data_IF_637027202648
#
_entry.id   IF_637027202648
#
_cell.length_a   1.000
_cell.length_b   1.000
_cell.length_c   1.000
_cell.angle_alpha   90.00
_cell.angle_beta   90.00
_cell.angle_gamma   90.00
#
_symmetry.space_group_name_H-M   'P 1'
#
loop_
_entity.id
_entity.type
_entity.pdbx_description
1 polymer ?
#
# COMPACT_ATOMS: atom_id res chain seq x y z
N UNK A 1 -15.94 21.20 6.03
CA UNK A 1 -16.38 19.72 6.74
C UNK A 1 -15.21 19.44 6.85
N UNK A 2 -14.47 19.67 8.81
CA UNK A 2 -12.98 19.52 8.93
C UNK A 2 -13.02 17.56 9.04
N UNK A 3 -12.32 16.90 8.46
CA UNK A 3 -12.24 15.16 8.81
C UNK A 3 -11.24 15.50 9.87
N UNK A 4 -11.97 15.69 11.02
CA UNK A 4 -10.99 15.13 12.08
C UNK A 4 -10.13 13.86 12.05
N UNK A 5 -8.73 14.58 12.20
CA UNK A 5 -7.84 13.24 11.69
C UNK A 5 -7.66 12.06 13.18
N UNK A 6 -8.85 11.72 13.58
CA UNK A 6 -8.68 10.72 14.65
C UNK A 6 -7.66 9.87 14.76
N UNK A 7 -6.53 9.65 15.63
CA UNK A 7 -5.33 8.77 15.63
C UNK A 7 -6.02 7.40 15.96
N UNK A 8 -5.15 6.17 14.86
CA UNK A 8 -5.84 4.88 15.07
C UNK A 8 -5.77 4.07 16.36
N UNK A 9 -7.03 3.21 16.70
CA UNK A 9 -6.44 2.73 17.69
C UNK A 9 -5.25 1.86 18.13
N UNK A 10 -5.01 2.00 19.04
CA UNK A 10 -3.51 1.25 19.70
C UNK A 10 -3.74 -0.50 19.20
N UNK A 11 -2.69 -1.01 18.27
CA UNK A 11 -2.92 -2.31 17.89
C UNK A 11 -2.05 -3.52 18.60
N UNK A 12 -2.25 -2.54 20.25
CA UNK A 12 -2.04 -4.07 21.64
C UNK A 12 -3.01 -3.86 21.92
N UNK A 13 -3.86 -2.89 22.58
CA UNK A 13 -4.98 -3.42 23.07
C UNK A 13 -6.07 -2.87 22.52
N UNK A 14 -5.82 -2.40 21.24
CA UNK A 14 -7.30 -1.81 20.83
C UNK A 14 -8.09 -1.44 21.63
N UNK A 15 -7.89 -0.55 22.26
CA UNK A 15 -9.18 -0.03 24.02
C UNK A 15 -8.71 2.03 23.82
N UNK A 16 -7.82 2.29 23.29
CA UNK A 16 -7.72 3.71 23.53
C UNK A 16 -6.56 4.08 22.02
N UNK A 17 -6.55 5.56 22.00
CA UNK A 17 -5.80 6.31 20.62
C UNK A 17 -4.55 5.86 20.91
N UNK A 18 -4.10 5.56 19.59
CA UNK A 18 -2.05 5.26 19.90
C UNK A 18 -1.63 6.57 19.93
N UNK A 19 -0.77 6.89 20.90
CA UNK A 19 0.43 7.96 21.07
C UNK A 19 1.44 7.79 20.46
N UNK A 20 1.97 6.70 20.18
CA UNK A 20 3.09 6.57 19.62
C UNK A 20 3.57 5.43 18.11
N UNK A 21 4.26 5.01 17.81
CA UNK A 21 4.97 4.65 16.93
C UNK A 21 5.91 3.78 17.00
N UNK A 22 6.88 2.27 17.32
CA UNK A 22 7.74 1.28 17.41
C UNK A 22 8.81 2.11 16.03
N UNK A 23 9.82 2.35 16.44
CA UNK A 23 10.76 2.57 14.95
C UNK A 23 11.13 1.33 14.51
N UNK A 24 11.32 0.37 14.97
CA UNK A 24 11.42 -0.79 14.48
C UNK A 24 10.94 -1.84 13.78
N UNK A 25 9.51 -1.56 13.76
CA UNK A 25 8.23 -1.90 12.98
C UNK A 25 6.72 -1.40 12.54
N UNK A 26 6.78 -0.41 13.32
CA UNK A 26 6.10 0.43 13.16
C UNK A 26 4.49 0.22 13.73
N UNK A 27 4.43 -0.40 14.29
CA UNK A 27 3.42 -0.65 15.12
C UNK A 27 2.91 0.54 15.96
N UNK A 28 1.54 0.88 16.21
CA UNK A 28 1.02 1.94 16.93
C UNK A 28 0.34 1.79 18.38
N UNK A 29 0.78 2.21 19.43
CA UNK A 29 0.69 1.83 20.72
C UNK A 29 0.45 3.46 21.49
N UNK A 30 -0.38 3.20 22.19
CA UNK A 30 -0.63 4.19 23.58
C UNK A 30 0.08 4.73 24.61
N UNK A 31 0.86 3.79 25.19
CA UNK A 31 1.44 4.03 26.07
C UNK A 31 2.56 2.83 26.07
N UNK A 32 3.71 2.87 27.45
CA UNK A 32 4.62 2.05 27.33
C UNK A 32 4.49 0.67 27.90
N UNK A 33 3.38 0.90 29.17
CA UNK A 33 2.87 -0.92 28.87
C UNK A 33 2.90 -1.92 27.52
N UNK A 34 2.05 -1.45 26.91
CA UNK A 34 1.67 -1.46 25.15
C UNK A 34 2.74 -1.21 24.90
N UNK A 35 3.96 -0.64 24.66
CA UNK A 35 4.94 -1.02 24.05
C UNK A 35 6.11 -2.24 24.56
N UNK A 36 6.33 -2.51 25.62
CA UNK A 36 6.81 -3.72 26.65
C UNK A 36 6.15 -5.31 26.09
N UNK A 37 4.61 -5.16 25.65
CA UNK A 37 4.11 -6.22 25.50
C UNK A 37 4.70 -6.47 23.97
N UNK A 38 4.26 -5.80 23.26
CA UNK A 38 4.63 -5.44 21.59
C UNK A 38 6.18 -6.00 21.89
N UNK A 39 6.90 -5.45 22.77
CA UNK A 39 8.61 -5.52 22.59
C UNK A 39 8.83 -7.07 22.85
N UNK A 40 8.24 -7.60 23.42
CA UNK A 40 8.11 -9.56 24.11
C UNK A 40 7.65 -9.81 23.14
N UNK A 41 6.60 -9.85 22.02
CA UNK A 41 5.65 -11.04 21.27
C UNK A 41 6.03 -10.46 19.83
N UNK A 42 6.04 -9.65 19.33
CA UNK A 42 5.48 -9.32 17.99
C UNK A 42 7.06 -7.91 17.48
N UNK A 43 7.87 -7.29 18.16
CA UNK A 43 8.54 -6.08 17.83
C UNK A 43 9.62 -6.89 17.48
N UNK A 44 9.65 -7.52 15.90
CA UNK A 44 11.09 -7.83 15.31
C UNK A 44 12.22 -8.64 16.18
N UNK A 45 11.51 -9.97 16.47
CA UNK A 45 12.81 -10.32 16.92
C UNK A 45 14.30 -10.30 16.01
N UNK A 46 14.88 -9.34 16.53
CA UNK A 46 16.19 -9.60 15.90
C UNK A 46 16.79 -11.27 16.30
N UNK A 47 17.01 -12.02 15.25
CA UNK A 47 18.45 -13.23 15.29
C UNK A 47 17.69 -14.30 15.79
N UNK A 48 17.22 -15.25 14.79
CA UNK A 48 17.85 -17.41 15.07
C UNK A 48 15.85 -17.60 15.93
N UNK A 49 15.60 -18.92 15.21
CA UNK A 49 14.96 -20.31 15.57
C UNK A 49 13.67 -19.81 15.88
N UNK A 50 12.54 -20.22 15.01
CA UNK A 50 11.52 -21.73 15.02
C UNK A 50 11.78 -22.52 15.81
N UNK A 51 10.65 -21.94 16.88
CA UNK A 51 9.13 -23.55 16.66
C UNK A 51 8.61 -23.27 17.87
N UNK A 52 7.11 -23.50 17.37
CA UNK A 52 6.13 -24.15 17.71
C UNK A 52 5.61 -23.80 18.62
N UNK A 53 3.98 -23.29 18.55
CA UNK A 53 2.88 -23.82 19.00
C UNK A 53 1.58 -24.19 18.23
N UNK A 54 1.16 -24.78 17.91
CA UNK A 54 -0.15 -25.13 17.33
C UNK A 54 -1.24 -24.99 17.98
N UNK A 55 -2.55 -24.59 17.67
CA UNK A 55 -3.89 -24.58 18.31
C UNK A 55 -4.68 -24.75 17.14
N UNK A 56 -5.98 -24.99 17.52
CA UNK A 56 -6.64 -25.83 16.57
C UNK A 56 -8.12 -25.50 15.28
N UNK A 57 -8.39 -26.17 14.68
CA UNK A 57 -9.00 -26.02 13.40
C UNK A 57 -10.71 -25.82 14.81
N UNK A 58 -11.62 -24.91 14.44
CA UNK A 58 -13.47 -24.87 14.27
C UNK A 58 -13.76 -24.92 13.03
N UNK A 59 -14.97 -25.86 12.80
CA UNK A 59 -15.82 -25.87 11.69
C UNK A 59 -17.07 -25.18 11.95
N UNK A 60 -17.23 -24.51 10.41
CA UNK A 60 -18.13 -23.92 10.68
C UNK A 60 -19.16 -24.65 9.57
N UNK A 61 -20.69 -25.08 10.19
CA UNK A 61 -21.90 -26.08 10.24
C UNK A 61 -22.59 -24.79 8.80
N UNK A 62 -22.57 -25.46 7.73
CA UNK A 62 -23.59 -25.81 6.76
C UNK A 62 -24.81 -24.58 6.01
N UNK A 63 -25.57 -24.65 5.15
CA UNK A 63 -26.51 -23.37 4.57
C UNK A 63 -28.09 -23.93 5.04
N UNK A 64 -28.93 -24.12 3.97
CA UNK A 64 -29.09 -22.22 3.14
C UNK A 64 -30.64 -21.77 3.50
N UNK A 65 -31.30 -21.29 3.35
CA UNK A 65 -31.88 -20.87 1.33
C UNK A 65 -32.14 -19.45 0.35
N UNK A 66 -31.88 -19.49 -0.47
CA UNK A 66 -31.59 -18.75 -1.41
C UNK A 66 -33.23 -17.60 -1.53
N UNK A 67 -33.21 -17.08 -2.61
CA UNK A 67 -34.27 -15.65 -2.85
C UNK A 67 -33.29 -14.93 -4.29
N UNK A 68 -33.94 -15.72 -5.58
CA UNK A 68 -34.28 -15.33 -6.44
C UNK A 68 -34.26 -13.65 -6.77
N UNK A 69 -33.58 -13.93 -7.64
CA UNK A 69 -33.89 -12.42 -9.26
C UNK A 69 -35.35 -11.63 -9.30
N UNK A 70 -34.83 -10.42 -9.50
CA UNK A 70 -36.11 -9.46 -9.94
C UNK A 70 -34.79 -8.54 -10.59
N UNK A 71 -34.82 -7.83 -11.97
CA UNK A 71 -34.27 -7.36 -13.20
C UNK A 71 -35.07 -6.23 -13.51
N UNK A 72 -35.30 -4.89 -12.69
CA UNK A 72 -36.08 -4.27 -13.41
C UNK A 72 -34.92 -2.84 -13.55
N UNK A 73 -35.41 -1.72 -15.11
CA UNK A 73 -34.24 -1.12 -15.40
C UNK A 73 -34.69 0.48 -14.80
N UNK A 74 -33.82 1.18 -14.88
CA UNK A 74 -34.02 2.73 -14.65
C UNK A 74 -33.24 3.17 -14.96
N UNK A 75 -33.21 3.89 -16.15
CA UNK A 75 -33.29 5.39 -16.80
C UNK A 75 -31.84 5.91 -16.35
N UNK A 76 -30.97 6.46 -18.03
CA UNK A 76 -29.83 7.02 -17.91
C UNK A 76 -30.34 8.06 -17.55
N UNK A 77 -29.53 8.59 -16.48
CA UNK A 77 -29.24 9.97 -15.79
C UNK A 77 -28.32 11.11 -17.12
N UNK A 78 -28.87 12.17 -16.73
CA UNK A 78 -28.69 13.47 -18.12
C UNK A 78 -26.98 13.47 -17.56
N UNK A 79 -26.24 13.64 -18.76
CA UNK A 79 -24.81 13.82 -18.51
C UNK A 79 -24.77 15.25 -17.22
N UNK A 80 -24.27 15.38 -16.55
CA UNK A 80 -23.93 16.11 -15.48
C UNK A 80 -22.79 17.19 -16.18
N UNK A 81 -22.63 18.27 -15.94
CA UNK A 81 -21.94 19.06 -16.66
C UNK A 81 -20.36 18.75 -15.71
N UNK A 82 -18.98 18.77 -16.57
CA UNK A 82 -18.01 18.24 -15.92
C UNK A 82 -17.74 18.85 -14.52
N UNK A 83 -17.76 18.32 -13.79
CA UNK A 83 -17.65 18.38 -12.36
C UNK A 83 -16.02 19.75 -12.19
N UNK A 84 -16.12 20.68 -11.65
CA UNK A 84 -14.50 21.03 -11.62
C UNK A 84 -13.75 20.42 -11.32
N UNK A 85 -13.06 19.95 -11.27
CA UNK A 85 -11.43 19.67 -10.87
C UNK A 85 -11.11 20.04 -9.49
N UNK A 86 -10.64 19.37 -8.78
CA UNK A 86 -10.33 20.02 -7.33
C UNK A 86 -8.60 20.67 -7.87
N UNK A 87 -8.24 22.06 -7.48
CA UNK A 87 -6.97 22.75 -7.86
C UNK A 87 -5.78 22.12 -6.82
N UNK A 88 -4.26 21.46 -7.46
CA UNK A 88 -3.42 20.91 -6.98
C UNK A 88 -2.75 21.65 -5.68
N UNK A 89 -3.27 22.63 -5.63
CA UNK A 89 -2.77 23.01 -4.37
C UNK A 89 -4.04 23.09 -3.29
N UNK A 90 -4.80 22.57 -3.13
CA UNK A 90 -5.66 22.16 -1.96
C UNK A 90 -5.56 20.51 -1.72
N UNK A 91 -4.65 19.98 -2.41
CA UNK A 91 -4.05 18.57 -1.75
C UNK A 91 -3.20 19.03 -0.63
N UNK A 92 -2.73 18.39 0.77
CA UNK A 92 -2.29 18.16 1.49
C UNK A 92 -1.15 17.61 1.34
N UNK A 93 0.02 17.64 0.93
CA UNK A 93 1.01 17.07 0.44
C UNK A 93 2.31 17.30 1.57
N UNK A 94 2.62 15.94 2.04
CA UNK A 94 3.81 15.84 2.84
C UNK A 94 4.86 16.66 3.21
N UNK A 95 4.99 17.13 3.86
CA UNK A 95 6.65 18.18 4.51
C UNK A 95 7.56 17.72 3.85
N UNK A 96 8.18 17.96 2.96
CA UNK A 96 9.67 17.36 2.86
C UNK A 96 10.59 18.27 2.88
N UNK A 97 11.85 17.84 3.70
CA UNK A 97 12.74 19.05 4.17
C UNK A 97 13.48 19.18 2.70
N UNK A 98 14.30 20.78 2.48
CA UNK A 98 14.67 20.66 1.15
C UNK A 98 15.92 19.51 1.34
N UNK A 99 16.78 19.09 -0.14
CA UNK A 99 18.05 18.54 0.30
C UNK A 99 19.04 19.23 0.85
N UNK A 100 20.44 18.26 1.64
CA UNK A 100 21.28 19.10 1.99
C UNK A 100 21.84 19.20 0.92
N UNK A 101 22.60 20.61 0.72
CA UNK A 101 23.84 21.13 -0.16
C UNK A 101 25.02 20.19 -0.43
N UNK A 102 25.24 19.48 1.00
CA UNK A 102 26.73 18.13 1.07
C UNK A 102 25.76 16.82 1.00
N UNK A 103 25.50 16.54 0.25
CA UNK A 103 25.23 14.63 0.24
C UNK A 103 26.19 14.03 1.29
N UNK A 104 25.53 13.40 1.91
CA UNK A 104 27.13 12.02 2.69
C UNK A 104 27.41 11.58 2.02
N UNK A 105 28.92 11.12 1.56
CA UNK A 105 29.26 10.04 0.97
C UNK A 105 28.58 8.72 1.22
N UNK A 106 28.47 8.31 2.38
CA UNK A 106 27.74 6.84 2.69
C UNK A 106 26.54 6.51 2.48
N UNK A 107 25.38 7.93 2.48
CA UNK A 107 24.04 7.94 2.03
C UNK A 107 23.76 7.84 0.09
N UNK A 108 24.76 7.86 -0.15
CA UNK A 108 24.62 8.30 -1.47
C UNK A 108 23.58 6.72 -2.36
N UNK A 109 23.42 5.76 -1.61
CA UNK A 109 23.26 4.95 -2.36
C UNK A 109 21.68 4.37 -1.49
N UNK A 110 21.12 5.38 -0.73
CA UNK A 110 20.39 4.78 0.11
C UNK A 110 19.09 5.76 -0.75
N UNK A 111 17.84 4.64 -0.54
CA UNK A 111 16.35 5.45 -1.07
C UNK A 111 16.08 6.42 -0.83
N UNK A 112 16.10 7.32 -1.20
CA UNK A 112 16.17 9.18 -1.48
C UNK A 112 14.32 9.13 -1.15
N UNK A 113 14.10 9.92 -0.84
CA UNK A 113 12.62 10.45 -0.28
C UNK A 113 12.46 11.61 -1.44
N UNK A 114 10.77 11.42 -2.13
CA UNK A 114 10.37 12.21 -2.80
C UNK A 114 10.22 13.46 -2.72
N UNK A 115 10.50 14.42 -3.34
CA UNK A 115 10.28 15.55 -3.22
C UNK A 115 9.07 16.34 -4.23
N UNK A 116 9.20 17.20 -3.43
CA UNK A 116 7.73 18.20 -4.15
C UNK A 116 6.99 18.54 -5.38
N UNK A 117 8.31 18.38 -6.22
CA UNK A 117 8.29 18.32 -7.61
C UNK A 117 7.76 17.01 -7.99
N UNK A 118 8.49 15.66 -7.45
CA UNK A 118 7.80 14.47 -8.22
C UNK A 118 6.56 13.85 -7.50
N UNK A 119 6.39 14.71 -6.61
CA UNK A 119 5.00 14.39 -6.25
C UNK A 119 3.49 15.19 -6.83
N UNK A 120 3.92 16.10 -7.21
CA UNK A 120 3.27 17.04 -8.32
C UNK A 120 3.35 16.21 -9.64
N UNK A 121 4.67 15.75 -10.25
CA UNK A 121 4.42 15.13 -11.87
C UNK A 121 3.43 13.97 -11.79
N UNK A 122 3.65 13.26 -10.21
CA UNK A 122 2.91 12.20 -10.05
C UNK A 122 1.58 12.34 -9.98
N UNK A 123 0.59 13.32 -9.21
CA UNK A 123 -0.47 13.71 -9.71
C UNK A 123 -0.90 14.08 -10.93
N UNK A 124 -0.21 14.93 -11.69
CA UNK A 124 -0.53 15.60 -12.87
C UNK A 124 -0.16 14.30 -14.36
N UNK A 125 0.02 13.40 -13.90
CA UNK A 125 1.05 12.37 -15.16
C UNK A 125 -0.52 11.75 -15.62
N UNK A 126 -0.35 12.21 -16.72
CA UNK A 126 -1.51 11.07 -17.75
C UNK A 126 -1.29 9.90 -17.77
N UNK A 127 -0.24 9.27 -17.54
CA UNK A 127 0.37 7.88 -17.83
C UNK A 127 -0.12 6.95 -16.50
N UNK A 128 -0.40 7.40 -15.37
CA UNK A 128 -0.80 7.15 -14.06
C UNK A 128 -2.18 7.06 -14.04
N UNK A 129 -3.17 8.08 -14.46
CA UNK A 129 -4.26 8.42 -14.59
C UNK A 129 -4.69 7.00 -15.55
N UNK A 130 -3.98 6.95 -16.69
CA UNK A 130 -4.66 5.85 -17.53
C UNK A 130 -4.27 4.40 -17.05
N UNK A 131 -3.02 4.34 -16.37
CA UNK A 131 -2.94 3.00 -15.31
C UNK A 131 -3.73 2.79 -14.61
N UNK A 132 -4.38 3.55 -13.82
CA UNK A 132 -5.79 3.95 -12.73
C UNK A 132 -6.91 3.38 -13.34
N UNK A 133 -7.12 3.52 -14.50
CA UNK A 133 -8.22 3.58 -15.36
C UNK A 133 -8.89 2.39 -16.00
N UNK A 134 -7.57 1.56 -16.51
CA UNK A 134 -7.24 0.37 -17.23
C UNK A 134 -7.22 -1.01 -15.75
N UNK A 135 -6.99 -0.68 -14.57
CA UNK A 135 -7.10 -1.97 -13.99
C UNK A 135 -7.80 -1.14 -12.50
N UNK A 136 -9.12 -1.16 -12.72
CA UNK A 136 -10.28 -0.57 -11.43
C UNK A 136 -10.12 -1.13 -10.44
N UNK A 137 -9.59 -2.54 -9.91
CA UNK A 137 -8.96 -3.41 -8.68
C UNK A 137 -7.84 -2.72 -8.35
N UNK A 138 -6.93 -1.99 -8.67
CA UNK A 138 -5.89 -1.36 -8.02
C UNK A 138 -5.93 -0.27 -7.60
N UNK A 139 -7.19 0.17 -7.18
CA UNK A 139 -6.94 1.55 -6.12
C UNK A 139 -7.90 0.79 -4.68
N UNK A 140 -8.41 0.11 -4.79
CA UNK A 140 -8.77 -0.82 -3.93
C UNK A 140 -7.26 -1.70 -3.56
N UNK A 141 -6.89 -2.14 -4.01
CA UNK A 141 -5.23 -2.71 -3.85
C UNK A 141 -4.25 -1.96 -3.27
N UNK A 142 -4.18 -0.99 -3.40
CA UNK A 142 -3.63 0.31 -2.44
C UNK A 142 -4.02 0.26 -1.59
N UNK A 143 -5.61 0.80 -1.40
CA UNK A 143 -5.68 1.36 -0.17
C UNK A 143 -5.97 0.27 0.89
N UNK A 144 -5.93 -0.95 0.10
CA UNK A 144 -5.86 -2.34 1.34
C UNK A 144 -4.45 -2.39 2.02
N UNK A 145 -3.16 -1.83 1.29
CA UNK A 145 -2.27 -1.87 1.73
C UNK A 145 -1.66 -0.82 2.44
N UNK A 146 -2.38 0.38 2.14
CA UNK A 146 -2.30 1.39 2.99
C UNK A 146 -3.22 1.72 4.55
N UNK A 147 -4.11 0.43 4.14
CA UNK A 147 -4.46 0.34 6.07
C UNK A 147 -3.00 -0.59 6.87
N UNK A 148 -2.35 -1.19 5.78
CA UNK A 148 -1.61 -2.22 6.76
C UNK A 148 -0.01 -1.32 7.14
N UNK A 149 0.29 -2.11 8.27
CA UNK A 149 1.43 -0.96 9.01
C UNK A 149 2.63 -2.12 9.37
N UNK A 150 4.13 -1.64 9.63
CA UNK A 150 5.13 -2.83 9.30
C UNK A 150 5.18 -3.67 8.73
N UNK A 151 5.70 -5.01 9.43
CA UNK A 151 5.92 -5.76 8.14
C UNK A 151 4.91 -6.67 7.83
N UNK A 152 3.80 -6.20 7.62
CA UNK A 152 2.44 -6.81 6.68
C UNK A 152 2.49 -6.15 5.73
N UNK A 153 2.87 -4.51 5.99
CA UNK A 153 2.64 -3.66 4.75
C UNK A 153 3.92 -4.31 3.67
N UNK A 154 5.06 -4.49 4.35
CA UNK A 154 6.26 -4.87 3.29
C UNK A 154 5.97 -6.24 2.64
N UNK A 155 5.23 -7.20 3.59
CA UNK A 155 4.92 -8.14 3.06
C UNK A 155 3.70 -8.36 1.75
N UNK A 156 2.56 -7.71 2.12
CA UNK A 156 2.13 -7.25 1.05
C UNK A 156 2.41 -6.46 -0.06
N UNK A 157 2.89 -6.03 0.09
CA UNK A 157 3.32 -5.37 -1.30
C UNK A 157 4.57 -6.25 -1.75
N UNK A 158 5.60 -6.88 -1.19
CA UNK A 158 6.36 -8.34 -1.78
C UNK A 158 5.61 -9.12 -2.67
N UNK A 159 4.16 -9.69 -2.17
CA UNK A 159 3.38 -10.24 -2.66
C UNK A 159 2.87 -9.60 -4.19
N UNK A 160 1.92 -8.28 -3.58
CA UNK A 160 1.68 -7.71 -4.83
C UNK A 160 2.50 -7.52 -5.79
N UNK A 161 3.92 -7.10 -5.68
CA UNK A 161 4.96 -6.87 -6.97
C UNK A 161 5.62 -8.22 -7.39
N UNK A 162 4.70 -9.33 -6.57
CA UNK A 162 5.61 -10.88 -7.38
C UNK A 162 6.50 -11.23 -7.05
N UNK A 163 7.55 -10.74 -6.14
CA UNK A 163 8.53 -10.70 -5.40
C UNK A 163 8.55 -11.96 -4.45
N UNK A 164 7.47 -12.48 -3.96
CA UNK A 164 7.14 -13.61 -2.94
C UNK A 164 7.37 -14.77 -3.45
N UNK A 165 8.08 -15.68 -3.34
CA UNK A 165 7.88 -17.61 -3.14
C UNK A 165 6.57 -17.72 -3.76
N UNK A 166 5.90 -18.39 -5.02
CA UNK A 166 4.93 -18.55 -5.24
C UNK A 166 4.12 -19.72 -4.60
N UNK A 167 4.82 -20.64 -3.76
CA UNK A 167 4.31 -22.00 -3.36
C UNK A 167 3.07 -21.86 -2.56
N UNK A 168 3.00 -20.74 -2.19
CA UNK A 168 1.51 -20.53 -1.07
C UNK A 168 0.04 -20.80 -1.40
N UNK A 169 -0.07 -20.23 -3.02
CA UNK A 169 -1.11 -19.97 -3.38
C UNK A 169 -2.22 -21.17 -4.42
N UNK A 170 -3.60 -20.97 -3.99
CA UNK A 170 -4.48 -21.82 -4.74
C UNK A 170 -4.74 -21.28 -6.02
N UNK A 171 -5.11 -22.77 -6.77
CA UNK A 171 -5.39 -22.19 -8.63
C UNK A 171 -6.22 -20.65 -8.59
N UNK A 172 -7.72 -20.47 -7.82
CA UNK A 172 -8.57 -19.35 -7.95
C UNK A 172 -7.46 -18.11 -7.83
N UNK A 173 -7.02 -18.02 -6.58
CA UNK A 173 -5.90 -16.52 -6.41
C UNK A 173 -4.94 -16.58 -7.49
N UNK A 174 -4.32 -17.32 -7.60
CA UNK A 174 -3.41 -17.50 -8.53
C UNK A 174 -3.28 -16.70 -9.50
N UNK A 175 -4.56 -16.38 -10.22
CA UNK A 175 -5.26 -15.27 -11.16
C UNK A 175 -5.54 -14.11 -10.85
N UNK A 176 -6.17 -14.21 -10.22
CA UNK A 176 -6.30 -12.86 -9.54
C UNK A 176 -4.47 -11.58 -9.06
N UNK A 177 -4.33 -12.75 -8.30
CA UNK A 177 -2.87 -12.37 -8.36
C UNK A 177 -1.99 -11.95 -9.01
N UNK A 178 -2.36 -12.76 -10.56
CA UNK A 178 -1.03 -12.72 -11.57
C UNK A 178 -1.97 -11.36 -12.60
N UNK A 179 -2.91 -10.69 -12.40
CA UNK A 179 -3.64 -9.44 -13.09
C UNK A 179 -3.13 -8.52 -12.09
N UNK A 180 -3.36 -8.75 -10.64
CA UNK A 180 -2.57 -7.32 -9.82
C UNK A 180 -1.08 -7.51 -9.86
N UNK A 181 -0.63 -8.21 -10.08
CA UNK A 181 0.63 -7.98 -9.94
C UNK A 181 1.23 -7.17 -11.39
N UNK A 182 0.48 -7.49 -12.76
CA UNK A 182 0.57 -6.51 -13.89
C UNK A 182 0.39 -5.79 -13.49
N UNK A 183 -0.59 -5.21 -13.50
CA UNK A 183 -1.34 -3.90 -12.79
C UNK A 183 -0.61 -3.34 -11.93
N UNK A 184 0.06 -3.96 -11.19
CA UNK A 184 1.06 -3.03 -9.82
C UNK A 184 2.24 -2.76 -10.43
N UNK A 185 2.81 -3.44 -11.15
CA UNK A 185 3.96 -3.28 -12.38
C UNK A 185 3.52 -1.80 -13.28
N UNK A 186 2.53 -2.07 -13.59
CA UNK A 186 2.33 -1.17 -14.79
C UNK A 186 2.44 0.20 -14.27
N UNK A 187 1.78 0.15 -12.75
CA UNK A 187 1.77 1.49 -12.01
C UNK A 187 3.26 1.75 -11.64
N UNK A 188 3.76 0.55 -11.04
CA UNK A 188 5.40 1.20 -10.80
C UNK A 188 6.36 1.64 -11.77
N UNK A 189 6.33 1.18 -13.26
CA UNK A 189 7.00 1.57 -14.38
C UNK A 189 6.62 3.10 -14.50
N UNK A 190 5.38 3.61 -14.46
CA UNK A 190 4.39 4.74 -14.94
C UNK A 190 5.26 6.18 -13.91
N UNK A 191 5.07 5.05 -12.22
CA UNK A 191 5.58 6.34 -11.49
C UNK A 191 6.93 6.72 -11.90
N UNK A 192 8.19 5.31 -12.17
CA UNK A 192 9.15 5.89 -12.53
C UNK A 192 9.29 6.52 -13.64
N UNK A 193 8.45 6.19 -14.57
CA UNK A 193 8.50 7.34 -15.81
C UNK A 193 7.95 9.24 -15.22
N UNK A 194 7.51 9.00 -14.54
CA UNK A 194 7.10 10.28 -13.78
C UNK A 194 7.61 10.87 -13.23
N UNK A 195 8.40 10.42 -12.14
CA UNK A 195 9.74 10.87 -11.40
C UNK A 195 10.91 10.95 -11.81
N UNK A 196 11.10 10.33 -12.96
CA UNK A 196 12.76 10.66 -13.49
C UNK A 196 12.50 11.08 -14.35
N UNK A 197 11.94 11.07 -15.43
CA UNK A 197 12.00 11.93 -16.59
C UNK A 197 12.55 10.61 -17.73
N UNK A 198 12.48 10.83 -19.03
CA UNK A 198 12.69 10.63 -20.07
C UNK A 198 14.20 10.58 -19.66
N UNK A 199 15.31 9.94 -18.82
CA UNK A 199 16.58 10.27 -19.25
C UNK A 199 16.68 8.93 -19.74
N UNK A 200 17.35 9.00 -20.97
CA UNK A 200 17.68 7.55 -21.18
C UNK A 200 19.35 6.60 -20.50
N UNK A 201 20.23 7.28 -19.47
CA UNK A 201 21.65 7.23 -19.07
C UNK A 201 21.51 6.59 -17.58
N UNK A 202 20.15 6.33 -17.03
CA UNK A 202 20.08 6.27 -15.75
C UNK A 202 19.63 4.81 -15.75
N UNK A 203 20.12 4.29 -14.82
CA UNK A 203 18.68 2.46 -14.05
C UNK A 203 18.15 2.91 -13.74
N UNK A 204 17.31 2.02 -14.56
CA UNK A 204 15.84 1.83 -14.81
C UNK A 204 15.03 1.27 -13.56
N UNK A 205 13.28 0.66 -13.44
CA UNK A 205 13.21 -0.44 -13.04
C UNK A 205 13.97 -1.65 -13.63
N UNK A 206 14.25 -2.54 -13.51
CA UNK A 206 14.69 -4.11 -13.56
C UNK A 206 13.85 -5.41 -13.26
N UNK A 207 12.81 -5.61 -14.50
CA UNK A 207 11.70 -6.77 -13.60
C UNK A 207 12.67 -8.23 -13.51
N UNK A 208 13.45 -8.14 -14.93
CA UNK A 208 14.62 -9.10 -14.58
C UNK A 208 14.23 -10.43 -15.49
N UNK A 209 12.99 -9.81 -16.74
CA UNK A 209 12.53 -10.74 -17.46
C UNK A 209 13.27 -11.10 -18.87
N UNK A 210 14.28 -10.19 -19.06
CA UNK A 210 15.06 -10.28 -20.27
C UNK A 210 16.34 -11.24 -20.21
N UNK A 211 16.24 -12.06 -19.77
CA UNK A 211 16.87 -13.14 -20.18
C UNK A 211 16.59 -15.42 -20.37
#
# INVERSE_FOLDING_TARGET
MSRSNKRPPCQICETTESKYTCSSCLIVYCSVPCYKTHKASSCAAASQASRGSLLPLHEPAVPPPQQTVSSEPIEEEPLDDPKPLRPLSSLKWPYVPEASAYPDPLERDDPKPLQTQQYEALATSPKIRQVLAEHPNLPALLTSIDQLRGHERDRALQKALGVSDPQVFGRNKATELEDDVLALRALAEAVESAVRGEQPGQLGLDWGDDT
#
